data_IF_990516492822
#
_entry.id   IF_990516492822
#
_cell.length_a   1.000
_cell.length_b   1.000
_cell.length_c   1.000
_cell.angle_alpha   90.00
_cell.angle_beta   90.00
_cell.angle_gamma   90.00
#
_symmetry.space_group_name_H-M   'P 1'
#
loop_
_entity.id
_entity.type
_entity.pdbx_description
1 polymer ?
#
# COMPACT_ATOMS: atom_id res chain seq x y z
N UNK A 1 -21.15 -11.83 4.31
CA UNK A 1 -19.64 -11.38 3.71
C UNK A 1 -18.74 -11.87 4.00
N UNK A 2 -18.73 -12.30 2.55
CA UNK A 2 -16.70 -12.89 2.74
C UNK A 2 -16.25 -12.10 3.82
N UNK A 3 -15.28 -12.85 4.43
CA UNK A 3 -14.22 -12.73 5.68
C UNK A 3 -13.28 -11.60 4.72
N UNK A 4 -12.97 -10.17 5.01
CA UNK A 4 -11.73 -9.76 3.96
C UNK A 4 -10.54 -10.23 4.86
N UNK A 5 -9.65 -10.34 3.95
CA UNK A 5 -8.26 -10.70 4.62
C UNK A 5 -7.95 -9.67 5.59
N UNK A 6 -7.92 -8.41 5.45
CA UNK A 6 -7.62 -7.29 6.55
C UNK A 6 -8.21 -7.86 7.88
N UNK A 7 -9.31 -8.52 8.18
CA UNK A 7 -10.03 -8.96 9.48
C UNK A 7 -9.17 -9.98 10.00
N UNK A 8 -8.27 -11.03 9.20
CA UNK A 8 -7.66 -11.52 10.31
C UNK A 8 -6.36 -11.50 10.68
N UNK A 9 -5.65 -10.29 10.41
CA UNK A 9 -4.37 -9.64 11.10
C UNK A 9 -4.44 -9.07 12.17
N UNK A 10 -3.37 -9.42 13.12
CA UNK A 10 -3.93 -9.22 14.51
C UNK A 10 -3.35 -7.63 14.63
N UNK A 11 -3.92 -6.68 14.94
CA UNK A 11 -3.31 -4.97 14.81
C UNK A 11 -2.94 -4.56 16.03
N UNK A 12 -3.03 -5.19 16.75
CA UNK A 12 -2.57 -5.12 18.43
C UNK A 12 -0.78 -5.40 18.11
N UNK A 13 0.10 -6.20 17.42
CA UNK A 13 1.31 -6.79 17.12
C UNK A 13 1.54 -6.38 16.22
N UNK A 14 1.07 -5.07 15.23
CA UNK A 14 0.68 -4.45 13.99
C UNK A 14 2.25 -3.40 14.69
N UNK A 15 3.28 -3.42 13.43
CA UNK A 15 4.33 -2.55 13.67
C UNK A 15 4.04 -1.45 12.18
N UNK A 16 4.35 -0.44 12.52
CA UNK A 16 4.60 1.06 11.52
C UNK A 16 5.76 1.73 11.70
N UNK A 17 6.15 2.83 10.80
CA UNK A 17 5.61 2.12 9.24
C UNK A 17 6.08 0.62 8.75
N UNK A 18 5.31 -0.03 7.71
CA UNK A 18 5.55 -1.14 7.90
C UNK A 18 4.93 -1.38 6.25
N UNK A 19 5.69 -2.72 5.38
CA UNK A 19 5.04 -3.00 3.75
C UNK A 19 4.64 -4.72 4.68
N UNK A 20 3.60 -4.65 4.46
CA UNK A 20 2.91 -5.92 4.05
C UNK A 20 2.44 -6.44 2.91
N UNK A 21 2.52 -7.72 2.56
CA UNK A 21 1.41 -8.31 1.52
C UNK A 21 0.09 -8.68 2.36
N UNK A 22 -1.01 -8.03 1.82
CA UNK A 22 -2.36 -7.93 2.11
C UNK A 22 -2.84 -9.69 1.29
N UNK A 23 -2.58 -9.33 0.14
CA UNK A 23 -3.31 -10.00 -0.58
C UNK A 23 -2.54 -10.45 -1.60
N UNK A 24 -2.35 -12.11 -2.38
CA UNK A 24 -2.48 -12.54 -3.38
C UNK A 24 -3.66 -13.06 -4.56
N UNK A 25 -3.32 -12.72 -5.92
CA UNK A 25 -4.21 -13.32 -6.35
C UNK A 25 -4.12 -13.60 -8.00
N UNK A 26 -4.76 -14.27 -8.47
CA UNK A 26 -4.57 -14.60 -10.17
C UNK A 26 -5.56 -14.06 -11.03
N UNK A 27 -5.26 -13.32 -12.21
CA UNK A 27 -6.50 -12.95 -12.96
C UNK A 27 -7.04 -14.68 -13.48
N UNK A 28 -8.36 -14.80 -14.07
CA UNK A 28 -8.38 -15.46 -15.06
C UNK A 28 -7.46 -15.66 -16.31
N UNK A 29 -6.56 -14.89 -16.95
CA UNK A 29 -5.92 -15.04 -17.63
C UNK A 29 -4.12 -15.60 -17.56
N UNK A 30 -3.93 -15.59 -16.29
CA UNK A 30 -3.01 -16.30 -15.38
C UNK A 30 -1.88 -15.04 -14.58
N UNK A 31 -2.72 -13.63 -14.72
CA UNK A 31 -1.39 -12.07 -14.09
C UNK A 31 -1.49 -12.36 -12.98
N UNK A 32 -0.69 -12.21 -11.93
CA UNK A 32 -0.75 -11.93 -10.90
C UNK A 32 -1.12 -10.77 -10.14
N UNK A 33 -1.50 -10.48 -9.64
CA UNK A 33 -1.73 -9.59 -8.22
C UNK A 33 -1.73 -9.73 -7.05
N UNK A 34 -0.99 -8.13 -6.85
CA UNK A 34 -0.73 -8.40 -5.35
C UNK A 34 -1.26 -6.79 -5.29
N UNK A 35 -1.59 -7.12 -3.96
CA UNK A 35 -1.94 -5.89 -2.80
C UNK A 35 -1.42 -5.91 -1.70
N UNK A 36 -0.44 -4.43 -1.56
CA UNK A 36 -0.12 -4.01 -0.33
C UNK A 36 -0.82 -3.78 0.62
N UNK A 37 -0.26 -3.67 2.21
CA UNK A 37 -0.55 -2.67 3.12
C UNK A 37 0.62 -1.73 3.38
N UNK A 38 0.51 -0.48 3.01
CA UNK A 38 1.13 0.65 3.09
C UNK A 38 1.14 0.79 4.45
N UNK A 39 1.50 0.39 5.54
CA UNK A 39 0.81 0.74 7.02
C UNK A 39 1.93 2.14 7.58
N UNK A 40 1.17 3.80 7.72
CA UNK A 40 2.31 4.82 8.13
C UNK A 40 1.70 4.78 9.50
N UNK A 41 1.03 4.35 10.12
CA UNK A 41 0.55 4.68 11.32
C UNK A 41 0.28 3.48 12.35
N UNK A 42 0.64 3.34 13.84
CA UNK A 42 0.32 1.92 14.22
C UNK A 42 -1.26 1.98 14.65
N UNK A 43 -1.87 1.23 14.36
CA UNK A 43 -3.46 0.88 14.50
C UNK A 43 -3.75 1.10 16.20
N UNK A 44 -4.36 1.70 16.11
CA UNK A 44 -5.20 2.20 17.23
C UNK A 44 -4.85 3.24 18.36
N UNK A 45 -3.50 3.92 17.66
CA UNK A 45 -2.73 5.22 18.75
C UNK A 45 -2.21 5.99 17.83
N UNK A 46 -2.62 6.04 16.06
CA UNK A 46 -1.99 7.18 15.48
C UNK A 46 -3.21 7.40 14.28
N UNK A 47 -3.42 8.36 13.97
CA UNK A 47 -4.06 8.63 12.54
C UNK A 47 -3.45 9.71 11.96
N UNK A 48 -3.83 9.41 10.28
CA UNK A 48 -3.43 10.56 9.19
C UNK A 48 -4.89 11.56 9.27
N UNK A 49 -4.26 12.83 9.66
CA UNK A 49 -5.83 14.05 9.42
C UNK A 49 -6.21 13.58 8.20
N UNK A 50 -7.07 14.70 7.85
CA UNK A 50 -8.22 13.90 6.83
C UNK A 50 -7.48 14.62 5.35
N UNK A 51 -7.29 16.23 5.94
CA UNK A 51 -7.02 16.93 4.43
C UNK A 51 -5.27 16.39 4.14
N UNK A 52 -4.72 15.98 4.94
CA UNK A 52 -3.18 15.75 4.63
C UNK A 52 -3.37 14.56 3.88
N UNK A 53 -4.14 13.38 4.54
CA UNK A 53 -4.46 11.77 3.67
C UNK A 53 -4.74 12.57 2.23
N UNK A 54 -5.30 12.69 1.86
CA UNK A 54 -5.97 13.18 0.83
C UNK A 54 -5.18 13.66 -0.05
N UNK A 55 -5.04 15.21 0.64
CA UNK A 55 -3.88 15.91 -0.52
C UNK A 55 -2.54 14.84 -1.03
N UNK A 56 -2.10 14.02 -0.09
CA UNK A 56 -0.89 13.33 -0.40
C UNK A 56 -1.64 11.87 -1.12
N UNK A 57 -2.86 11.32 -1.49
CA UNK A 57 -2.80 10.52 -1.80
C UNK A 57 -3.20 10.80 -3.63
N UNK A 58 -3.50 12.28 -3.68
CA UNK A 58 -2.95 12.54 -5.23
C UNK A 58 -1.34 12.74 -5.77
N UNK A 59 -0.12 12.90 -4.55
CA UNK A 59 1.15 12.39 -4.56
C UNK A 59 1.76 11.59 -4.99
N UNK A 60 1.04 10.64 -4.04
CA UNK A 60 1.59 9.47 -3.88
C UNK A 60 1.63 8.14 -5.08
N UNK A 61 0.53 8.37 -5.25
CA UNK A 61 0.29 7.95 -6.71
C UNK A 61 0.98 7.82 -7.66
N UNK A 62 1.72 9.12 -8.00
CA UNK A 62 2.08 9.57 -9.07
C UNK A 62 3.76 9.16 -8.59
N UNK A 63 4.56 9.94 -7.33
CA UNK A 63 5.49 9.55 -7.24
C UNK A 63 6.21 7.95 -7.25
N UNK A 64 4.54 7.30 -6.60
CA UNK A 64 4.65 5.46 -6.55
C UNK A 64 5.28 4.85 -7.49
N UNK A 65 4.49 5.32 -8.85
CA UNK A 65 4.75 4.83 -10.60
C UNK A 65 6.33 5.07 -10.84
N UNK A 66 6.45 6.21 -10.26
CA UNK A 66 7.75 6.41 -11.06
C UNK A 66 9.01 5.57 -10.47
N UNK A 67 8.91 5.14 -8.78
CA UNK A 67 9.67 4.40 -8.03
C UNK A 67 9.87 3.03 -7.95
N UNK A 68 8.64 2.39 -8.77
CA UNK A 68 7.88 0.90 -8.51
C UNK A 68 7.59 0.07 -9.95
N UNK A 69 7.15 0.94 -11.05
CA UNK A 69 6.92 0.81 -12.73
C UNK A 69 7.87 -0.09 -12.60
N UNK A 70 7.90 -1.00 -13.61
CA UNK A 70 9.01 -1.47 -14.68
C UNK A 70 8.09 -2.76 -15.86
N UNK A 71 8.83 -3.26 -16.18
CA UNK A 71 8.18 -4.26 -17.35
C UNK A 71 7.48 -5.27 -16.94
N UNK A 72 7.84 -5.27 -15.30
CA UNK A 72 7.68 -6.63 -14.71
C UNK A 72 6.04 -5.96 -13.20
N UNK A 73 6.00 -4.88 -13.25
CA UNK A 73 5.62 -4.28 -12.39
C UNK A 73 4.98 -3.04 -12.53
N UNK A 74 3.16 -2.96 -12.66
CA UNK A 74 2.01 -1.84 -12.89
C UNK A 74 0.88 -1.55 -12.17
N UNK A 75 1.60 -0.66 -11.37
CA UNK A 75 0.46 -0.14 -10.42
C UNK A 75 -1.00 0.25 -10.67
N UNK A 76 -1.80 -0.66 -10.28
CA UNK A 76 -3.12 -0.31 -10.81
C UNK A 76 -3.74 0.73 -9.73
N UNK A 77 -3.83 0.77 -8.64
CA UNK A 77 -3.83 1.30 -7.49
C UNK A 77 -3.62 1.99 -6.53
N UNK A 78 -3.44 3.70 -5.79
CA UNK A 78 -3.19 3.55 -4.19
C UNK A 78 -4.41 4.40 -3.65
N UNK A 79 -4.75 3.91 -2.97
CA UNK A 79 -6.29 3.97 -1.97
C UNK A 79 -5.80 3.84 -0.54
N UNK A 80 -6.41 5.28 0.36
CA UNK A 80 -6.36 5.42 1.60
C UNK A 80 -7.52 4.70 2.19
N UNK A 81 -6.54 3.50 3.46
CA UNK A 81 -7.36 3.09 3.89
C UNK A 81 -9.09 4.13 4.98
N UNK A 82 -10.02 3.53 5.52
CA UNK A 82 -11.25 4.47 6.02
C UNK A 82 -10.46 4.47 7.53
N UNK A 83 -9.97 3.69 7.89
CA UNK A 83 -9.05 4.08 9.06
C UNK A 83 -8.13 5.00 9.35
N UNK A 84 -7.47 5.61 8.70
CA UNK A 84 -6.58 6.50 7.99
C UNK A 84 -5.34 6.07 8.74
N UNK A 85 -4.93 4.82 8.73
CA UNK A 85 -4.01 4.65 9.40
C UNK A 85 -2.67 4.03 8.02
N UNK A 86 -3.18 4.29 6.50
CA UNK A 86 -2.25 3.48 5.69
C UNK A 86 -3.14 3.77 4.53
N UNK A 87 -2.28 3.06 3.51
CA UNK A 87 -2.91 2.93 2.37
C UNK A 87 -3.26 1.60 1.63
N UNK A 88 -3.42 1.14 0.70
CA UNK A 88 -3.74 -0.57 -0.05
C UNK A 88 -3.18 0.43 -1.50
N UNK A 89 -2.48 -0.36 -1.84
CA UNK A 89 -1.84 -0.62 -3.01
C UNK A 89 -2.05 -1.87 -3.64
N UNK A 90 -2.95 -2.01 -4.89
CA UNK A 90 -2.74 -2.76 -6.18
C UNK A 90 -1.83 -2.45 -6.70
N UNK A 91 -1.45 -3.83 -7.68
CA UNK A 91 -0.52 -3.66 -8.99
C UNK A 91 -0.47 -5.03 -9.32
N UNK A 92 -0.13 -5.10 -10.97
CA UNK A 92 0.56 -6.27 -11.21
C UNK A 92 1.50 -6.99 -11.14
N UNK A 93 2.07 -8.24 -10.49
CA UNK A 93 3.23 -8.80 -10.63
C UNK A 93 3.18 -8.87 -9.17
N UNK A 94 4.58 -9.49 -8.67
CA UNK A 94 4.85 -9.85 -7.67
C UNK A 94 6.32 -9.07 -6.62
N UNK A 95 6.55 -7.99 -6.45
CA UNK A 95 7.35 -7.62 -6.08
C UNK A 95 7.65 -7.59 -4.60
N UNK A 96 8.64 -8.11 -4.77
CA UNK A 96 9.26 -8.70 -2.87
C UNK A 96 8.87 -7.36 -1.82
N UNK A 97 8.38 -7.15 -0.80
CA UNK A 97 7.82 -5.75 0.07
C UNK A 97 8.82 -5.25 0.36
N UNK A 98 10.36 -5.56 0.09
CA UNK A 98 11.75 -4.97 0.83
C UNK A 98 11.78 -3.64 -0.60
N UNK A 99 11.21 -4.24 -1.87
CA UNK A 99 11.24 -3.16 -3.35
C UNK A 99 10.56 -2.05 -3.22
N UNK A 100 8.94 -2.62 -2.70
CA UNK A 100 8.03 -1.63 -2.58
C UNK A 100 8.34 -0.59 -1.26
N UNK A 101 9.15 -0.85 0.29
CA UNK A 101 9.66 -0.02 0.80
C UNK A 101 10.44 1.10 0.25
N UNK A 102 11.09 0.50 -0.51
CA UNK A 102 12.54 1.30 -1.06
C UNK A 102 11.72 2.47 -1.81
N UNK A 103 10.89 1.70 -2.63
CA UNK A 103 9.93 3.12 -3.37
C UNK A 103 8.92 3.60 -3.03
N UNK A 104 8.23 3.51 -1.58
CA UNK A 104 7.72 4.05 -1.07
C UNK A 104 8.70 5.53 -0.09
N UNK A 105 9.83 4.90 0.62
CA UNK A 105 10.68 5.75 0.78
C UNK A 105 10.91 7.15 0.22
N UNK A 106 11.72 6.34 -1.33
CA UNK A 106 11.51 7.60 -2.52
C UNK A 106 10.72 8.32 -2.32
N UNK A 107 9.29 8.20 -2.81
CA UNK A 107 8.07 8.80 -2.96
C UNK A 107 8.01 9.65 -1.61
N UNK A 108 8.20 9.24 -0.61
CA UNK A 108 7.86 9.94 0.50
C UNK A 108 9.54 11.10 0.17
N UNK A 109 10.08 11.61 -0.41
CA UNK A 109 11.27 12.35 -0.37
C UNK A 109 10.56 12.94 -1.65
N UNK A 110 10.11 12.85 -2.01
CA UNK A 110 9.69 13.63 -3.46
C UNK A 110 8.10 14.53 -3.23
N UNK A 111 7.76 14.23 -1.69
CA UNK A 111 6.48 14.63 -0.93
C UNK A 111 6.83 16.41 -0.44
N UNK A 112 8.70 16.14 -0.19
CA UNK A 112 9.01 17.31 0.62
C UNK A 112 9.69 18.56 -0.18
#
# INVERSE_FOLDING_TARGET
>A
MPLLDSFTVDHTKMIAPAVRVAKTMSSPSGDDITVFDLRFCVPNKEILSEKGIHTFEHLFAGFMRDHLNSKKVEIIDISPMGCRTGFYMSLLGTPKAKKVAKAWKKSMKDVL
#
